data_IF_078985540778
#
_entry.id   IF_078985540778
#
_cell.length_a   1.000
_cell.length_b   1.000
_cell.length_c   1.000
_cell.angle_alpha   90.00
_cell.angle_beta   90.00
_cell.angle_gamma   90.00
#
_symmetry.space_group_name_H-M   'P 1'
#
loop_
_entity.id
_entity.type
_entity.pdbx_description
1 polymer ?
#
# COMPACT_ATOMS: atom_id res chain seq x y z
N UNK A 1 -14.69 -9.68 -7.03
CA UNK A 1 -14.05 -8.27 -6.72
C UNK A 1 -13.19 -7.80 -7.35
N UNK A 2 -13.33 -7.24 -8.85
CA UNK A 2 -11.98 -6.79 -9.86
C UNK A 2 -10.93 -6.06 -9.64
N UNK A 3 -9.92 -6.35 -9.36
CA UNK A 3 -8.63 -6.29 -8.97
C UNK A 3 -8.26 -4.91 -9.89
N UNK A 4 -7.93 -3.79 -9.26
CA UNK A 4 -7.54 -2.76 -9.78
C UNK A 4 -5.70 -2.81 -10.19
N UNK A 5 -5.52 -2.27 -11.72
CA UNK A 5 -4.37 -3.08 -12.17
C UNK A 5 -3.58 -1.59 -11.95
N UNK A 6 -1.81 -2.36 -11.70
CA UNK A 6 -1.18 -1.06 -11.95
C UNK A 6 0.21 -1.83 -12.47
N UNK A 7 0.46 -1.43 -13.67
CA UNK A 7 1.03 -2.55 -14.90
C UNK A 7 2.63 -1.40 -15.19
N UNK A 8 3.81 -2.11 -14.62
CA UNK A 8 5.07 -1.22 -14.48
C UNK A 8 5.52 -1.87 -15.57
N UNK A 9 6.38 -0.83 -16.53
CA UNK A 9 7.56 -1.84 -17.75
C UNK A 9 8.96 -0.70 -17.17
N UNK A 10 9.58 -1.97 -17.20
CA UNK A 10 10.83 -1.87 -16.74
C UNK A 10 11.57 -1.61 -17.72
N UNK A 11 12.57 -0.48 -17.71
CA UNK A 11 13.80 -0.28 -18.82
C UNK A 11 15.12 -1.87 -18.48
N UNK A 12 15.71 -1.78 -19.25
CA UNK A 12 17.35 -2.45 -19.27
C UNK A 12 18.22 -1.85 -18.31
N UNK A 13 18.58 -2.38 -17.40
CA UNK A 13 19.62 -2.54 -16.36
C UNK A 13 20.49 -1.62 -17.25
N UNK A 14 20.45 -0.26 -16.87
CA UNK A 14 21.67 1.17 -17.06
C UNK A 14 22.65 0.61 -16.10
N UNK A 15 24.40 1.21 -15.95
CA UNK A 15 25.24 1.74 -15.17
C UNK A 15 24.54 3.16 -14.72
N UNK A 16 24.52 3.36 -13.47
CA UNK A 16 24.29 4.70 -12.59
C UNK A 16 24.67 5.91 -13.09
N UNK A 17 25.56 6.19 -13.78
CA UNK A 17 26.27 7.34 -14.17
C UNK A 17 25.58 7.04 -15.69
N UNK A 18 25.16 6.12 -16.25
CA UNK A 18 24.17 6.93 -17.59
C UNK A 18 22.61 7.04 -17.47
N UNK A 19 22.43 6.35 -15.97
CA UNK A 19 20.92 7.12 -15.63
C UNK A 19 20.92 8.06 -14.74
N UNK A 20 21.99 8.57 -14.05
CA UNK A 20 22.27 10.26 -13.91
C UNK A 20 22.20 11.02 -14.95
N UNK A 21 22.89 10.80 -15.74
CA UNK A 21 22.97 11.62 -17.11
C UNK A 21 21.70 11.87 -18.07
N UNK A 22 21.18 10.06 -18.01
CA UNK A 22 19.85 10.42 -19.04
C UNK A 22 18.57 11.47 -18.97
N UNK A 23 17.98 11.92 -19.65
CA UNK A 23 16.43 12.62 -19.48
C UNK A 23 15.40 11.59 -18.71
N UNK A 24 15.50 10.33 -19.02
CA UNK A 24 14.71 9.57 -18.46
C UNK A 24 14.70 9.39 -16.99
N UNK A 25 15.40 9.65 -16.08
CA UNK A 25 15.29 9.97 -14.86
C UNK A 25 15.16 11.35 -14.21
N UNK A 26 14.84 11.91 -14.72
CA UNK A 26 13.76 13.51 -14.79
C UNK A 26 12.34 13.60 -14.65
N UNK A 27 12.11 12.17 -14.09
CA UNK A 27 10.68 11.95 -14.14
C UNK A 27 10.51 10.89 -13.41
N UNK A 28 8.86 11.50 -12.61
CA UNK A 28 8.22 10.03 -11.39
C UNK A 28 8.50 9.14 -11.54
N UNK A 29 8.62 7.88 -10.49
CA UNK A 29 8.05 6.23 -11.00
C UNK A 29 8.97 5.57 -9.76
N UNK A 30 8.99 4.45 -10.42
CA UNK A 30 10.08 3.42 -9.65
C UNK A 30 11.62 3.22 -9.96
N UNK A 31 12.58 3.32 -8.91
CA UNK A 31 13.68 2.79 -9.58
C UNK A 31 14.28 1.41 -8.58
N UNK A 32 14.84 0.13 -9.54
CA UNK A 32 15.10 -1.09 -8.95
C UNK A 32 17.21 -0.35 -9.07
N UNK A 33 17.61 -1.09 -7.61
CA UNK A 33 19.24 -0.99 -7.81
C UNK A 33 19.71 -1.70 -7.87
N UNK A 34 20.90 -2.13 -8.52
CA UNK A 34 21.32 -3.46 -8.28
C UNK A 34 22.70 -3.62 -8.82
N UNK A 35 23.81 -4.79 -8.38
CA UNK A 35 25.19 -4.70 -7.91
C UNK A 35 25.37 -5.65 -8.99
N UNK A 36 26.45 -5.26 -10.08
CA UNK A 36 26.94 -6.32 -10.59
C UNK A 36 28.67 -6.29 -10.22
N UNK A 37 29.08 -7.68 -9.32
CA UNK A 37 30.39 -8.11 -8.71
C UNK A 37 30.65 -9.37 -9.28
N UNK A 38 31.76 -9.10 -10.07
CA UNK A 38 32.19 -10.53 -10.85
C UNK A 38 31.58 -10.56 -11.98
N UNK A 39 30.81 -11.79 -11.85
CA UNK A 39 29.77 -12.03 -12.41
C UNK A 39 27.85 -12.30 -12.00
N UNK A 40 28.22 -11.71 -10.86
CA UNK A 40 27.14 -12.10 -9.99
C UNK A 40 25.89 -10.46 -10.05
N UNK A 41 25.23 -10.54 -10.00
CA UNK A 41 23.98 -9.51 -10.22
C UNK A 41 23.41 -9.68 -9.23
N UNK A 42 23.28 -9.06 -8.08
CA UNK A 42 22.29 -8.89 -6.70
C UNK A 42 21.47 -7.36 -6.67
N UNK A 43 19.94 -7.93 -6.09
CA UNK A 43 19.52 -6.73 -5.94
C UNK A 43 19.68 -5.82 -4.66
N UNK A 44 19.52 -4.73 -4.10
CA UNK A 44 19.98 -3.70 -3.59
C UNK A 44 18.49 -3.16 -2.97
N UNK A 45 18.00 -2.46 -3.69
CA UNK A 45 17.01 -1.93 -3.50
C UNK A 45 15.77 -1.32 -4.33
N UNK A 46 15.10 -1.35 -3.85
CA UNK A 46 13.75 -0.70 -4.73
C UNK A 46 13.45 1.03 -4.49
N UNK A 47 13.15 1.76 -4.85
CA UNK A 47 12.41 3.20 -4.74
C UNK A 47 11.40 3.63 -5.44
N UNK A 48 11.22 4.83 -4.79
CA UNK A 48 10.19 5.36 -5.82
C UNK A 48 10.72 7.11 -5.84
N UNK A 49 10.15 7.94 -6.47
CA UNK A 49 10.21 9.31 -6.92
C UNK A 49 8.73 10.06 -7.38
N UNK A 50 8.48 10.93 -6.44
CA UNK A 50 7.55 12.05 -6.80
C UNK A 50 7.94 12.76 -7.06
N UNK A 51 6.64 13.76 -8.00
CA UNK A 51 6.54 14.84 -8.55
C UNK A 51 7.70 15.98 -8.35
N UNK A 52 7.90 16.49 -6.89
CA UNK A 52 9.23 17.20 -6.64
C UNK A 52 10.89 16.74 -5.93
N UNK A 53 10.60 15.28 -6.32
CA UNK A 53 11.97 14.72 -5.87
C UNK A 53 11.82 13.88 -6.83
N UNK A 54 12.99 13.72 -8.17
CA UNK A 54 12.53 13.04 -9.49
C UNK A 54 13.92 12.11 -9.36
N UNK A 55 13.86 10.55 -10.43
CA UNK A 55 14.47 9.56 -10.09
C UNK A 55 16.08 10.22 -9.59
N UNK A 56 16.89 11.20 -10.44
CA UNK A 56 17.79 11.33 -10.56
C UNK A 56 18.10 11.99 -9.65
N UNK A 57 17.33 12.79 -8.40
CA UNK A 57 17.82 13.65 -7.43
C UNK A 57 17.73 12.49 -6.10
N UNK A 58 16.68 11.56 -6.39
CA UNK A 58 16.53 10.23 -5.29
C UNK A 58 17.93 9.44 -5.40
N UNK A 59 18.34 9.16 -6.65
CA UNK A 59 19.94 8.42 -7.01
C UNK A 59 20.83 9.28 -6.59
N UNK A 60 21.04 10.29 -6.70
CA UNK A 60 22.11 11.01 -5.87
C UNK A 60 22.11 11.54 -4.73
N UNK A 61 21.43 11.14 -3.87
CA UNK A 61 21.24 11.35 -2.68
C UNK A 61 21.34 9.55 -1.54
N UNK A 62 21.72 8.75 -2.37
CA UNK A 62 22.02 7.73 -1.91
C UNK A 62 23.67 7.39 -1.81
N UNK A 63 23.81 8.75 -0.68
CA UNK A 63 25.52 8.07 -0.68
C UNK A 63 26.08 6.81 -0.45
N UNK A 64 25.45 5.72 0.10
CA UNK A 64 26.03 4.88 0.59
C UNK A 64 26.18 3.49 -0.69
N UNK A 65 25.52 4.03 -1.64
CA UNK A 65 26.21 3.25 -3.42
C UNK A 65 27.50 3.15 -3.66
N UNK A 66 28.23 4.53 -3.07
CA UNK A 66 29.94 4.62 -3.39
C UNK A 66 30.55 3.59 -2.41
N UNK A 67 29.92 2.53 -1.24
CA UNK A 67 30.27 1.53 -0.02
C UNK A 67 30.23 0.40 -1.04
N UNK A 68 29.88 0.02 -1.95
CA UNK A 68 30.17 -1.42 -3.22
C UNK A 68 30.83 -1.49 -3.68
N UNK A 69 31.30 -2.55 -3.66
CA UNK A 69 32.12 -3.33 -4.62
C UNK A 69 31.86 -3.54 -5.58
N UNK A 70 32.00 -2.98 -7.03
CA UNK A 70 31.66 -3.52 -8.27
C UNK A 70 30.55 -2.28 -8.93
N UNK A 71 29.93 -2.64 -10.18
CA UNK A 71 29.84 -1.94 -10.99
C UNK A 71 27.65 -1.41 -10.42
N UNK A 72 27.38 -0.57 -10.16
CA UNK A 72 25.78 -0.06 -9.77
C UNK A 72 25.21 0.34 -11.47
N UNK A 73 24.09 -0.87 -11.21
CA UNK A 73 23.21 -0.40 -12.32
C UNK A 73 21.66 -0.40 -11.72
N UNK A 74 20.65 0.20 -12.87
CA UNK A 74 19.34 1.01 -12.32
C UNK A 74 18.90 0.52 -13.27
N UNK A 75 17.75 -0.22 -12.56
CA UNK A 75 16.41 0.13 -13.61
C UNK A 75 15.28 1.37 -12.96
N UNK A 76 14.70 1.75 -14.33
CA UNK A 76 13.50 2.72 -14.41
C UNK A 76 12.12 1.97 -14.63
N UNK A 77 11.54 1.99 -13.53
CA UNK A 77 10.08 1.43 -13.13
C UNK A 77 9.29 2.57 -14.13
N UNK A 78 8.58 2.68 -14.93
CA UNK A 78 7.08 3.18 -16.02
C UNK A 78 6.03 2.63 -15.54
N UNK A 79 4.88 3.56 -14.68
CA UNK A 79 3.78 2.82 -14.53
C UNK A 79 2.99 3.24 -15.56
N UNK A 80 2.75 2.48 -16.57
CA UNK A 80 2.05 2.75 -17.74
C UNK A 80 0.96 2.02 -18.10
N UNK A 81 0.14 1.65 -17.17
CA UNK A 81 -1.68 1.73 -16.44
C UNK A 81 -1.71 1.74 -14.98
N UNK A 82 -2.38 2.36 -14.75
CA UNK A 82 -3.27 3.26 -14.94
C UNK A 82 -3.06 4.51 -15.49
N UNK A 83 -3.57 5.29 -16.94
CA UNK A 83 -3.35 6.19 -17.66
C UNK A 83 -2.40 7.33 -16.93
N UNK A 84 -3.67 7.64 -16.32
CA UNK A 84 -3.36 8.61 -14.66
C UNK A 84 -2.53 8.44 -14.03
N UNK A 85 -1.54 8.37 -14.05
CA UNK A 85 -0.73 8.05 -12.40
C UNK A 85 -0.47 9.45 -11.64
N UNK A 86 -0.61 9.41 -10.36
CA UNK A 86 -0.75 10.04 -9.18
C UNK A 86 0.71 9.46 -8.51
N UNK A 87 0.83 9.84 -7.59
CA UNK A 87 2.20 9.56 -6.44
C UNK A 87 1.42 8.13 -5.45
N UNK A 88 0.06 8.05 -4.96
CA UNK A 88 -0.27 7.35 -4.37
C UNK A 88 0.09 5.95 -5.16
N UNK A 89 -0.54 5.53 -6.63
CA UNK A 89 -0.49 4.43 -6.98
C UNK A 89 0.92 4.02 -7.29
N UNK A 90 2.07 5.20 -7.42
CA UNK A 90 3.42 4.60 -7.15
C UNK A 90 3.90 4.07 -6.24
N UNK A 91 3.60 4.54 -4.82
CA UNK A 91 3.53 4.48 -3.40
C UNK A 91 2.70 2.91 -2.98
N UNK A 92 1.46 2.43 -4.08
CA UNK A 92 1.38 1.16 -3.72
C UNK A 92 1.77 0.47 -4.60
N UNK A 93 2.69 0.70 -5.88
CA UNK A 93 3.03 -0.25 -6.19
C UNK A 93 4.54 -0.44 -5.53
N UNK A 94 4.86 0.32 -5.16
CA UNK A 94 6.49 0.50 -4.26
C UNK A 94 6.24 -0.68 -3.10
N UNK A 95 5.15 -0.72 -2.46
CA UNK A 95 4.77 -1.24 -0.76
C UNK A 95 4.51 -2.49 -1.45
N UNK A 96 3.84 -2.96 -1.84
CA UNK A 96 2.78 -4.21 -2.98
C UNK A 96 4.71 -4.99 -3.17
N UNK A 97 5.43 -4.60 -3.91
CA UNK A 97 6.70 -5.26 -4.07
C UNK A 97 7.22 -5.27 -2.84
N UNK A 98 7.98 -4.35 -1.83
CA UNK A 98 8.38 -4.84 -0.96
C UNK A 98 7.88 -5.17 0.08
N UNK A 99 6.46 -5.69 0.06
CA UNK A 99 5.87 -6.40 1.14
C UNK A 99 6.17 -7.93 0.71
N UNK A 100 5.87 -8.23 -0.66
CA UNK A 100 5.70 -9.58 -1.18
C UNK A 100 7.46 -10.21 -1.31
N UNK A 101 8.47 -9.04 -1.51
CA UNK A 101 9.51 -9.53 -1.63
C UNK A 101 10.60 -9.23 -1.22
N UNK A 102 10.66 -8.52 -0.22
CA UNK A 102 11.18 -7.98 0.90
C UNK A 102 12.90 -8.31 0.97
N UNK A 103 12.44 -9.41 0.90
CA UNK A 103 14.20 -10.19 1.04
C UNK A 103 15.06 -10.20 0.13
N UNK A 104 14.51 -9.98 -1.31
CA UNK A 104 15.65 -9.72 -2.32
C UNK A 104 16.12 -8.32 -2.05
N UNK A 105 15.64 -7.65 -1.41
CA UNK A 105 16.08 -6.11 -1.17
C UNK A 105 16.57 -5.48 -0.07
N UNK A 106 17.97 -6.18 0.71
CA UNK A 106 18.18 -6.06 1.56
C UNK A 106 18.51 -5.04 2.17
N UNK A 107 18.97 -3.64 1.60
CA UNK A 107 18.94 -1.95 1.63
C UNK A 107 17.45 -1.32 2.12
N UNK A 108 16.28 -2.20 1.74
CA UNK A 108 15.22 -1.78 1.97
C UNK A 108 15.09 -2.06 3.66
N UNK A 109 15.15 -1.33 4.16
CA UNK A 109 14.92 -1.41 5.87
C UNK A 109 13.11 -1.69 6.25
N UNK A 110 12.25 -0.69 5.05
CA UNK A 110 10.79 -0.64 5.77
C UNK A 110 10.10 -0.83 4.60
N UNK A 111 8.95 -1.20 5.18
CA UNK A 111 7.69 -1.82 4.34
C UNK A 111 7.93 -3.05 4.21
N UNK A 112 8.74 -4.16 4.64
CA UNK A 112 9.31 -5.22 4.45
C UNK A 112 8.17 -6.17 5.25
N UNK A 113 7.27 -5.53 6.37
CA UNK A 113 6.63 -6.53 7.15
C UNK A 113 5.23 -6.16 7.45
N UNK A 114 4.80 -4.98 6.85
CA UNK A 114 3.20 -4.35 6.87
C UNK A 114 3.47 -3.20 6.12
N UNK A 115 2.18 -2.56 5.43
CA UNK A 115 1.88 -1.30 4.76
C UNK A 115 0.61 -1.46 4.65
N UNK A 116 -0.43 0.13 5.09
CA UNK A 116 -2.07 0.50 5.11
C UNK A 116 -1.65 0.98 3.99
N UNK A 117 -3.06 0.15 3.04
CA UNK A 117 -3.60 0.75 1.99
C UNK A 117 -5.18 0.94 2.07
N UNK A 118 -5.35 1.89 1.01
CA UNK A 118 -7.08 2.41 0.71
C UNK A 118 -7.66 1.75 -0.36
N UNK A 119 -6.76 0.79 -1.06
CA UNK A 119 -7.26 0.48 -2.28
C UNK A 119 -6.14 -0.88 -2.56
N UNK A 120 -6.71 -2.02 -3.02
CA UNK A 120 -6.29 -2.96 -3.44
C UNK A 120 -5.88 -3.12 -4.86
N UNK A 121 -4.62 -3.40 -5.59
CA UNK A 121 -4.09 -3.70 -6.54
C UNK A 121 -3.36 -4.70 -7.12
N UNK A 122 -3.58 -5.74 -8.16
CA UNK A 122 -2.45 -5.87 -8.79
C UNK A 122 -1.73 -5.71 -9.59
N UNK A 123 -0.41 -5.80 -9.25
CA UNK A 123 0.58 -5.46 -10.13
C UNK A 123 0.71 -6.07 -10.91
N UNK A 124 1.71 -6.16 -12.03
CA UNK A 124 2.15 -6.66 -13.27
C UNK A 124 3.24 -5.91 -13.80
N UNK A 125 4.16 -6.44 -13.88
CA UNK A 125 5.69 -6.37 -14.15
C UNK A 125 6.23 -6.22 -15.21
N UNK A 126 6.62 -5.91 -15.95
CA UNK A 126 6.99 -6.35 -17.74
C UNK A 126 8.31 -5.42 -17.85
N UNK A 127 9.02 -5.96 -18.97
CA UNK A 127 10.31 -5.62 -19.48
C UNK A 127 11.48 -6.68 -18.90
N UNK A 128 12.24 -6.03 -18.51
CA UNK A 128 13.88 -6.31 -18.01
C UNK A 128 13.14 -6.10 -16.27
N UNK A 129 12.62 -7.03 -15.89
CA UNK A 129 11.87 -7.54 -14.52
C UNK A 129 13.08 -7.85 -13.60
N UNK A 130 14.17 -8.77 -13.82
CA UNK A 130 15.27 -9.16 -12.88
C UNK A 130 14.63 -9.81 -12.64
N UNK A 131 14.32 -9.88 -10.82
CA UNK A 131 14.03 -11.04 -9.73
C UNK A 131 12.72 -10.66 -9.29
N UNK A 132 12.21 -9.40 -9.87
CA UNK A 132 10.75 -8.98 -9.42
C UNK A 132 9.76 -10.16 -9.94
N UNK A 133 8.87 -10.60 -9.30
CA UNK A 133 7.96 -11.01 -9.61
C UNK A 133 6.72 -10.51 -10.58
N UNK A 134 6.78 -11.25 -11.75
CA UNK A 134 5.83 -10.68 -13.17
C UNK A 134 4.30 -10.24 -12.58
N UNK A 135 3.52 -11.00 -11.50
CA UNK A 135 2.62 -10.65 -11.16
C UNK A 135 2.63 -10.49 -9.45
N UNK A 136 2.05 -9.43 -9.23
CA UNK A 136 1.61 -9.46 -7.32
C UNK A 136 0.64 -9.14 -7.16
N UNK A 137 -0.70 -9.61 -6.11
CA UNK A 137 -1.89 -9.42 -5.71
C UNK A 137 -2.40 -9.02 -4.42
N UNK A 138 -1.99 -7.47 -3.58
CA UNK A 138 -2.69 -7.36 -2.60
C UNK A 138 -3.55 -7.82 -1.99
N UNK A 139 -4.31 -8.73 -2.47
CA UNK A 139 -5.62 -9.40 -1.88
C UNK A 139 -4.97 -10.63 -1.14
N UNK A 140 -3.71 -11.03 -1.43
CA UNK A 140 -3.29 -12.22 -1.05
C UNK A 140 -2.56 -12.24 0.17
N UNK A 141 -2.41 -10.55 0.42
CA UNK A 141 -0.92 -10.73 1.53
C UNK A 141 -1.95 -10.64 3.00
N UNK A 142 -1.15 -11.45 3.73
CA UNK A 142 -1.73 -12.02 4.88
C UNK A 142 -2.12 -10.61 6.03
N UNK A 143 -1.33 -9.44 5.92
CA UNK A 143 -2.27 -8.34 6.61
C UNK A 143 -3.66 -8.15 6.25
N UNK A 144 -4.29 -8.06 4.99
CA UNK A 144 -5.76 -8.31 4.72
C UNK A 144 -6.34 -8.95 4.81
N UNK A 145 -5.89 -10.41 5.05
CA UNK A 145 -6.93 -10.99 5.63
C UNK A 145 -7.20 -10.89 7.20
N UNK A 146 -6.26 -10.56 7.92
CA UNK A 146 -5.52 -9.88 8.91
C UNK A 146 -7.13 -9.21 9.82
N UNK A 147 -6.79 -8.26 8.78
CA UNK A 147 -7.83 -7.08 8.90
C UNK A 147 -9.59 -7.35 8.44
N UNK A 148 -9.78 -8.27 7.26
CA UNK A 148 -10.63 -8.27 7.11
C UNK A 148 -11.19 -9.41 8.27
N UNK A 149 -10.50 -10.54 8.41
CA UNK A 149 -10.72 -11.33 9.98
C UNK A 149 -11.70 -10.54 10.88
N UNK A 150 -10.47 -9.22 11.27
CA UNK A 150 -10.86 -8.47 12.45
C UNK A 150 -12.07 -7.39 12.07
N UNK A 151 -12.34 -7.21 11.43
CA UNK A 151 -13.46 -6.35 10.53
C UNK A 151 -14.92 -7.61 10.75
N UNK A 152 -14.97 -8.85 10.59
CA UNK A 152 -15.78 -9.78 10.74
C UNK A 152 -16.16 -10.12 11.77
N UNK A 153 -15.38 -10.36 13.04
CA UNK A 153 -15.66 -10.69 14.18
C UNK A 153 -15.46 -9.90 15.07
N UNK A 154 -15.52 -8.12 14.55
CA UNK A 154 -15.59 -7.16 15.79
C UNK A 154 -17.00 -6.85 16.39
N UNK A 155 -17.25 -6.62 17.38
CA UNK A 155 -18.82 -5.85 17.80
C UNK A 155 -19.00 -4.61 17.54
N UNK A 156 -17.96 -3.84 17.44
CA UNK A 156 -18.19 -2.26 16.94
C UNK A 156 -18.36 -2.06 15.49
N UNK A 157 -17.57 -3.23 14.56
CA UNK A 157 -18.17 -3.31 13.21
C UNK A 157 -19.72 -3.72 13.02
N UNK A 158 -19.38 -4.76 13.89
CA UNK A 158 -21.21 -4.93 13.97
C UNK A 158 -22.15 -4.01 14.27
N UNK A 159 -21.79 -3.18 14.80
CA UNK A 159 -22.89 -1.95 15.57
C UNK A 159 -22.97 -0.75 14.45
N UNK A 160 -21.40 -0.61 13.76
CA UNK A 160 -21.49 0.16 12.73
C UNK A 160 -22.28 0.21 11.53
N UNK A 161 -22.47 -1.48 11.14
CA UNK A 161 -23.17 -1.79 9.99
C UNK A 161 -24.98 -1.97 10.51
N UNK A 162 -25.30 -2.48 11.50
CA UNK A 162 -26.69 -1.96 12.18
C UNK A 162 -26.81 -0.60 12.30
N UNK A 163 -26.16 0.65 12.45
CA UNK A 163 -26.25 2.17 11.59
C UNK A 163 -26.39 2.43 10.48
N UNK A 164 -26.00 1.11 9.66
CA UNK A 164 -26.40 2.05 8.22
C UNK A 164 -27.19 1.11 7.57
N UNK A 165 -27.45 -0.08 7.95
CA UNK A 165 -28.76 -0.73 7.48
C UNK A 165 -29.90 -0.39 8.62
N UNK A 166 -30.06 0.12 9.61
CA UNK A 166 -31.12 1.10 10.27
C UNK A 166 -31.31 2.68 9.17
N UNK A 167 -30.88 3.21 8.14
CA UNK A 167 -31.04 4.12 7.67
C UNK A 167 -32.13 3.37 6.89
N UNK A 168 -33.53 4.33 6.94
CA UNK A 168 -34.28 3.21 5.77
C UNK A 168 -34.29 4.66 4.66
N UNK A 169 -34.15 3.95 3.55
CA UNK A 169 -34.34 3.86 2.48
C UNK A 169 -35.16 5.05 2.09
N UNK A 170 -35.03 6.74 2.15
CA UNK A 170 -35.53 7.66 2.70
C UNK A 170 -35.67 8.47 0.99
N UNK A 171 -37.28 7.55 0.59
CA UNK A 171 -37.77 7.89 -0.64
C UNK A 171 -38.02 9.97 -0.36
N UNK A 172 -37.87 10.53 -1.66
CA UNK A 172 -38.92 11.58 -1.97
C UNK A 172 -40.07 11.82 -1.18
N UNK A 173 -40.08 13.36 -0.41
CA UNK A 173 -41.40 13.18 0.16
C UNK A 173 -41.61 14.36 1.08
N UNK A 174 -42.76 14.97 0.80
CA UNK A 174 -42.77 16.48 1.51
C UNK A 174 -43.63 15.76 2.76
N UNK A 175 -43.16 17.17 3.88
CA UNK A 175 -43.71 17.36 5.34
C UNK A 175 -45.15 17.13 5.15
N UNK A 176 -45.32 16.16 6.81
CA UNK A 176 -46.71 16.69 7.04
C UNK A 176 -46.49 17.29 8.99
N UNK A 177 -47.55 18.17 8.99
CA UNK A 177 -47.31 19.09 10.43
C UNK A 177 -47.72 18.42 11.85
N UNK A 178 -47.97 17.44 11.93
CA UNK A 178 -48.92 16.65 12.45
C UNK A 178 -48.62 15.05 13.39
N UNK A 179 -47.88 15.72 15.07
CA UNK A 179 -47.87 14.91 15.82
C UNK A 179 -46.80 13.46 15.95
N UNK A 180 -46.12 13.50 16.74
CA UNK A 180 -45.81 12.96 18.11
C UNK A 180 -44.17 12.64 18.19
N UNK A 181 -43.53 13.15 19.48
CA UNK A 181 -42.65 12.80 20.51
C UNK A 181 -43.14 11.87 20.95
N UNK A 182 -42.70 11.00 21.19
CA UNK A 182 -42.20 9.56 21.79
C UNK A 182 -40.67 9.50 22.27
N UNK A 183 -40.61 9.18 23.66
CA UNK A 183 -39.91 8.37 24.40
C UNK A 183 -38.29 8.61 24.27
N UNK A 184 -37.64 9.38 24.67
CA UNK A 184 -36.00 8.63 24.93
C UNK A 184 -35.83 7.60 26.23
N UNK A 185 -35.78 6.27 25.46
CA UNK A 185 -35.44 5.70 26.23
C UNK A 185 -34.04 5.22 27.36
N UNK A 186 -34.27 5.17 27.99
CA UNK A 186 -32.80 5.05 28.96
C UNK A 186 -32.77 3.24 29.56
N UNK A 187 -31.83 2.26 28.44
CA UNK A 187 -31.83 1.37 28.72
C UNK A 187 -29.81 0.77 28.42
N UNK A 188 -28.88 2.21 28.23
CA UNK A 188 -28.09 1.56 27.97
C UNK A 188 -26.65 1.76 29.33
N UNK A 189 -27.08 1.91 30.61
CA UNK A 189 -26.49 2.16 31.77
C UNK A 189 -26.31 1.40 32.89
N UNK A 190 -27.43 0.30 32.68
CA UNK A 190 -27.20 -1.01 33.52
C UNK A 190 -26.44 -2.08 32.43
N UNK A 191 -26.89 -2.37 32.16
CA UNK A 191 -26.34 -3.37 30.91
C UNK A 191 -24.47 -3.12 30.70
N UNK A 192 -24.26 -1.69 31.06
CA UNK A 192 -22.80 -2.00 30.76
C UNK A 192 -21.63 -1.98 32.05
N UNK A 193 -22.75 -1.46 33.40
CA UNK A 193 -22.37 -1.80 34.36
C UNK A 193 -21.89 -3.52 34.76
N UNK A 194 -22.83 -4.01 34.09
CA UNK A 194 -22.90 -5.59 34.32
C UNK A 194 -21.86 -6.15 33.48
N UNK A 195 -21.62 -6.04 32.48
CA UNK A 195 -20.65 -6.51 31.44
C UNK A 195 -19.14 -5.56 32.07
N UNK A 196 -19.38 -4.41 32.55
CA UNK A 196 -17.88 -4.62 33.22
C UNK A 196 -16.91 -5.07 34.21
N UNK A 197 -17.91 -5.45 35.12
CA UNK A 197 -18.23 -6.36 36.29
C UNK A 197 -17.76 -7.64 36.11
N UNK A 198 -18.32 -8.33 35.02
CA UNK A 198 -17.96 -9.54 34.31
C UNK A 198 -16.14 -9.23 33.84
N UNK A 199 -16.24 -8.83 33.08
CA UNK A 199 -15.08 -8.78 32.25
C UNK A 199 -13.46 -8.53 33.26
N UNK A 200 -13.77 -7.95 34.58
CA UNK A 200 -12.74 -6.83 35.23
C UNK A 200 -12.86 -8.16 36.94
N UNK A 201 -13.55 -8.55 37.01
CA UNK A 201 -13.88 -9.89 37.80
C UNK A 201 -14.17 -9.16 39.66
N UNK A 202 -14.53 -7.84 39.81
CA UNK A 202 -14.90 -7.10 40.49
C UNK A 202 -16.15 -7.78 41.35
N UNK A 203 -15.84 -8.29 42.53
CA UNK A 203 -16.54 -8.54 43.63
C UNK A 203 -17.13 -7.30 43.96
N UNK A 204 -18.51 -7.13 44.28
CA UNK A 204 -19.10 -5.74 45.32
C UNK A 204 -18.09 -5.15 46.34
#
# INVERSE_FOLDING_TARGET
MRDKIIRISWNKALPLENVISSEYSNTQGLYYISRIFGKKETSLYLGIATQHNTIRNRLKSHSWLNQYRGKIYVRLGTVIYPKIVNASIIQHAESAILYEQGDIFFENTDKTKSYTYKELYRIENEGDIFELKPRIRMHEHEEYNSYKERKWNDPRSLLYRWKNDSNPVGTSGKGDPNGKRIGIVKIAEKDREEFLKKKFGLKD
#
